data_IF_926734518738
#
_entry.id   IF_926734518738
#
_cell.length_a   1.000
_cell.length_b   1.000
_cell.length_c   1.000
_cell.angle_alpha   90.00
_cell.angle_beta   90.00
_cell.angle_gamma   90.00
#
_symmetry.space_group_name_H-M   'P 1'
#
loop_
_entity.id
_entity.type
_entity.pdbx_description
1 polymer ?
#
# COMPACT_ATOMS: atom_id res chain seq x y z
N UNK A 1 -22.66 1.62 -86.20
CA UNK A 1 -23.38 0.40 -86.14
C UNK A 1 -22.67 -0.08 -84.24
N UNK A 2 -24.23 -0.44 -83.62
CA UNK A 2 -24.16 -0.21 -81.86
C UNK A 2 -23.65 -1.05 -81.31
N UNK A 3 -22.45 -1.31 -80.52
CA UNK A 3 -21.53 -2.21 -79.48
C UNK A 3 -22.52 -1.53 -77.92
N UNK A 4 -22.88 -2.54 -77.27
CA UNK A 4 -23.94 -2.44 -76.33
C UNK A 4 -22.26 -3.05 -74.92
N UNK A 5 -21.92 -2.12 -73.91
CA UNK A 5 -21.17 -2.47 -73.26
C UNK A 5 -22.00 -2.75 -72.15
N UNK A 6 -21.84 -4.36 -71.70
CA UNK A 6 -22.64 -5.19 -71.15
C UNK A 6 -21.94 -4.77 -69.42
N UNK A 7 -22.40 -3.83 -68.14
CA UNK A 7 -21.54 -4.31 -66.97
C UNK A 7 -21.93 -4.95 -66.82
N UNK A 8 -21.07 -5.79 -65.47
CA UNK A 8 -21.15 -7.06 -64.96
C UNK A 8 -21.11 -6.41 -63.25
N UNK A 9 -21.80 -6.18 -62.76
CA UNK A 9 -22.14 -5.71 -61.15
C UNK A 9 -21.56 -7.17 -60.16
N UNK A 10 -20.05 -7.13 -60.20
CA UNK A 10 -20.50 -8.16 -59.16
C UNK A 10 -20.36 -7.54 -57.22
N UNK A 11 -20.84 -8.12 -57.01
CA UNK A 11 -21.55 -7.38 -55.07
C UNK A 11 -20.34 -8.07 -54.86
N UNK A 12 -19.49 -7.21 -54.21
CA UNK A 12 -18.56 -8.28 -52.89
C UNK A 12 -18.83 -7.51 -51.86
N UNK A 13 -18.92 -9.01 -51.05
CA UNK A 13 -19.64 -9.19 -49.64
C UNK A 13 -18.50 -9.08 -48.68
N UNK A 14 -17.90 -7.38 -48.20
CA UNK A 14 -17.53 -6.96 -47.56
C UNK A 14 -17.85 -8.06 -45.87
N UNK A 15 -17.34 -8.99 -45.72
CA UNK A 15 -16.91 -9.78 -43.76
C UNK A 15 -16.27 -8.76 -43.44
N UNK A 16 -16.95 -8.19 -43.10
CA UNK A 16 -16.38 -7.04 -41.52
C UNK A 16 -15.56 -8.17 -40.64
N UNK A 17 -14.35 -8.15 -41.07
CA UNK A 17 -13.90 -8.79 -39.54
C UNK A 17 -13.32 -7.46 -38.29
N UNK A 18 -14.29 -7.22 -37.64
CA UNK A 18 -14.19 -6.59 -36.45
C UNK A 18 -12.75 -6.61 -36.02
N UNK A 19 -11.78 -5.95 -35.68
CA UNK A 19 -10.60 -5.97 -35.18
C UNK A 19 -10.50 -6.56 -33.42
N UNK A 20 -10.36 -7.33 -33.13
CA UNK A 20 -9.66 -7.82 -31.92
C UNK A 20 -9.09 -6.58 -31.60
N UNK A 21 -9.33 -6.12 -30.85
CA UNK A 21 -8.50 -5.07 -30.10
C UNK A 21 -7.49 -5.85 -29.49
N UNK A 22 -6.47 -6.40 -29.36
CA UNK A 22 -5.71 -7.63 -28.42
C UNK A 22 -5.21 -6.24 -27.18
N UNK A 23 -5.60 -6.07 -25.87
CA UNK A 23 -5.07 -5.19 -24.98
C UNK A 23 -3.70 -5.51 -24.73
N UNK A 24 -3.23 -4.93 -25.54
CA UNK A 24 -1.64 -5.11 -24.89
C UNK A 24 -1.88 -4.65 -23.22
N UNK A 25 -1.30 -5.81 -23.02
CA UNK A 25 -1.23 -5.31 -21.19
C UNK A 25 -0.04 -4.54 -20.82
N UNK A 26 0.12 -3.12 -21.22
CA UNK A 26 0.83 -2.51 -20.52
C UNK A 26 1.24 -2.99 -18.80
N UNK A 27 3.18 -3.33 -19.36
CA UNK A 27 3.91 -3.77 -18.45
C UNK A 27 3.29 -2.72 -17.44
N UNK A 28 3.01 -2.92 -16.60
CA UNK A 28 2.76 -1.79 -15.25
C UNK A 28 4.60 -2.19 -14.46
N UNK A 29 4.92 -0.96 -15.20
CA UNK A 29 6.50 -0.64 -14.37
C UNK A 29 6.65 -1.31 -13.05
N UNK A 30 7.75 -2.12 -12.96
CA UNK A 30 7.71 -2.79 -11.69
C UNK A 30 8.57 -1.84 -10.70
N UNK A 31 8.05 -2.22 -9.54
CA UNK A 31 8.41 -1.36 -8.51
C UNK A 31 9.61 -1.94 -7.87
N UNK A 32 10.79 -0.96 -7.39
CA UNK A 32 11.50 -1.89 -7.43
C UNK A 32 12.18 -1.27 -6.19
N UNK A 33 11.55 -0.27 -5.41
CA UNK A 33 12.19 0.27 -4.16
C UNK A 33 12.22 -0.29 -3.16
N UNK A 34 12.34 0.08 -1.93
CA UNK A 34 12.56 -1.61 -0.77
C UNK A 34 11.68 -0.80 0.35
N UNK A 35 10.45 0.39 0.04
CA UNK A 35 9.44 0.46 0.62
C UNK A 35 8.22 0.01 -0.13
N UNK A 36 7.41 0.08 0.44
CA UNK A 36 5.92 -0.38 -0.34
C UNK A 36 5.54 1.34 -1.56
N UNK A 37 4.91 0.40 -2.30
CA UNK A 37 4.42 1.61 -3.51
C UNK A 37 3.18 2.91 -2.49
N UNK A 38 2.39 2.27 -1.73
CA UNK A 38 1.20 2.96 -1.25
C UNK A 38 2.25 3.74 0.00
N UNK A 39 3.29 3.43 0.98
CA UNK A 39 3.33 4.26 1.62
C UNK A 39 4.47 5.32 1.22
N UNK A 40 5.42 5.07 0.07
CA UNK A 40 6.15 6.24 -0.92
C UNK A 40 5.31 6.90 -1.19
N UNK A 41 3.91 6.87 -1.99
CA UNK A 41 3.06 7.77 -2.40
C UNK A 41 2.11 8.94 -1.31
N UNK A 42 2.14 7.91 0.05
CA UNK A 42 1.83 9.20 0.96
C UNK A 42 2.70 9.74 1.20
N UNK A 43 3.92 9.32 2.01
CA UNK A 43 5.11 10.20 2.09
C UNK A 43 5.17 11.39 1.07
N UNK A 44 5.69 11.36 -0.50
CA UNK A 44 5.10 12.36 -1.26
C UNK A 44 3.79 13.23 -0.80
N UNK A 45 2.92 12.75 -1.02
CA UNK A 45 1.73 13.74 -0.44
C UNK A 45 2.17 14.54 0.98
N UNK A 46 2.90 14.05 1.80
CA UNK A 46 2.60 14.14 2.99
C UNK A 46 4.29 15.92 2.84
N UNK A 47 5.39 15.51 2.32
CA UNK A 47 6.39 16.36 1.97
C UNK A 47 5.44 17.40 0.83
N UNK A 48 4.24 17.76 0.19
CA UNK A 48 3.92 18.46 -0.29
C UNK A 48 2.92 19.45 0.62
N UNK A 49 2.58 18.55 1.16
CA UNK A 49 1.74 19.93 2.44
C UNK A 49 2.76 20.07 3.36
N UNK A 50 3.58 19.84 4.14
CA UNK A 50 4.91 19.69 5.21
C UNK A 50 5.41 21.47 4.03
N UNK A 51 5.88 21.39 3.02
CA UNK A 51 6.75 22.54 2.18
C UNK A 51 5.35 23.64 2.17
N UNK A 52 4.29 23.16 1.27
CA UNK A 52 3.08 24.19 1.42
C UNK A 52 2.49 25.05 2.63
N UNK A 53 2.97 24.54 3.92
CA UNK A 53 2.50 24.89 5.25
C UNK A 53 3.52 25.86 5.43
N UNK A 54 5.41 25.13 4.97
CA UNK A 54 6.23 25.84 5.42
C UNK A 54 6.54 27.49 4.37
N UNK A 55 5.65 27.29 3.32
CA UNK A 55 5.92 28.70 2.44
C UNK A 55 7.17 28.60 1.67
N UNK A 56 7.28 27.22 1.69
CA UNK A 56 8.21 26.99 0.33
C UNK A 56 7.34 26.39 -0.77
N UNK A 57 7.69 27.59 -1.69
CA UNK A 57 6.79 27.21 -2.74
C UNK A 57 6.16 25.86 -3.91
N UNK A 58 5.35 25.60 -4.38
CA UNK A 58 5.54 24.53 -5.35
C UNK A 58 6.27 23.63 -5.97
N UNK A 59 6.40 22.46 -5.62
CA UNK A 59 7.61 22.01 -6.41
C UNK A 59 8.54 21.52 -5.58
N UNK A 60 8.98 22.06 -4.67
CA UNK A 60 10.16 21.57 -3.65
C UNK A 60 10.41 20.20 -3.02
N UNK A 61 9.05 19.34 -3.04
CA UNK A 61 8.68 18.13 -3.22
C UNK A 61 9.60 17.27 -4.34
N UNK A 62 10.07 18.15 -5.56
CA UNK A 62 11.18 17.19 -6.58
C UNK A 62 12.72 17.70 -6.14
N UNK A 63 12.65 18.53 -5.06
CA UNK A 63 14.25 18.53 -5.09
C UNK A 63 14.68 17.63 -3.70
N UNK A 64 13.52 17.45 -2.51
CA UNK A 64 13.29 16.44 -1.70
C UNK A 64 12.89 15.14 -1.88
N UNK A 65 12.33 14.76 -2.67
CA UNK A 65 12.00 13.10 -3.14
C UNK A 65 13.34 12.38 -3.67
N UNK A 66 14.51 12.99 -4.44
CA UNK A 66 16.08 12.20 -4.68
C UNK A 66 16.54 12.02 -3.66
N UNK A 67 16.68 12.85 -2.36
CA UNK A 67 17.27 12.64 -0.98
C UNK A 67 16.59 11.78 -0.16
N UNK A 68 14.99 11.48 -0.45
CA UNK A 68 14.44 10.12 0.46
C UNK A 68 15.19 8.98 -0.57
N UNK A 69 14.87 9.07 -1.83
CA UNK A 69 15.55 8.15 -2.55
C UNK A 69 16.64 7.61 -2.39
N UNK A 70 17.94 8.22 -2.45
CA UNK A 70 19.13 7.95 -1.89
C UNK A 70 19.15 7.32 -0.56
N UNK A 71 18.64 7.71 0.25
CA UNK A 71 17.95 7.57 2.22
C UNK A 71 17.50 5.81 1.67
N UNK A 72 16.78 5.57 0.85
CA UNK A 72 15.73 4.19 1.18
C UNK A 72 16.76 3.54 0.29
N UNK A 73 17.50 3.78 -0.28
CA UNK A 73 18.50 2.64 -1.37
C UNK A 73 20.26 2.44 -0.91
N UNK A 74 20.15 3.72 -0.28
CA UNK A 74 21.95 3.51 0.03
C UNK A 74 22.07 4.00 1.83
N UNK A 75 20.83 4.01 2.54
CA UNK A 75 21.30 4.69 3.73
C UNK A 75 22.05 5.65 4.01
N UNK A 76 22.47 6.58 3.23
CA UNK A 76 23.01 7.86 3.03
C UNK A 76 21.72 9.17 3.25
N UNK A 77 22.63 9.34 4.35
CA UNK A 77 21.31 10.71 4.88
C UNK A 77 21.80 11.64 3.67
N UNK A 78 20.98 13.02 3.57
CA UNK A 78 21.14 13.88 2.61
C UNK A 78 22.00 14.95 3.42
N UNK A 79 23.22 15.07 2.57
CA UNK A 79 24.66 15.79 3.14
C UNK A 79 24.51 17.60 3.37
N UNK A 80 24.80 18.61 2.55
CA UNK A 80 24.77 19.67 2.34
C UNK A 80 23.96 19.91 1.25
N UNK A 81 22.90 19.84 2.20
CA UNK A 81 21.27 20.23 1.42
C UNK A 81 20.62 21.31 2.21
N UNK A 82 20.30 21.96 1.51
CA UNK A 82 19.34 23.30 2.29
C UNK A 82 18.76 23.12 3.63
N UNK A 83 18.89 23.81 4.04
CA UNK A 83 18.17 23.78 5.37
C UNK A 83 17.04 23.32 6.20
N UNK A 84 15.82 23.66 4.92
CA UNK A 84 14.47 23.17 5.05
C UNK A 84 14.41 21.59 4.69
N UNK A 85 15.18 20.76 3.80
CA UNK A 85 15.25 19.60 3.09
C UNK A 85 15.67 19.01 4.17
N UNK A 86 16.58 19.44 4.98
CA UNK A 86 17.49 18.83 6.29
C UNK A 86 16.22 18.90 7.42
N UNK A 87 15.84 20.07 7.81
CA UNK A 87 14.74 19.43 8.96
C UNK A 87 13.33 18.84 8.64
N UNK A 88 13.14 19.11 6.94
CA UNK A 88 11.93 17.69 6.89
C UNK A 88 12.45 16.51 6.90
N UNK A 89 13.73 16.42 6.35
CA UNK A 89 14.11 14.86 6.71
C UNK A 89 14.36 14.23 7.71
N UNK A 90 15.06 14.74 8.71
CA UNK A 90 15.05 14.51 9.88
C UNK A 90 13.41 14.47 10.83
N UNK A 91 12.76 15.07 10.63
CA UNK A 91 11.56 14.73 11.20
C UNK A 91 10.62 13.33 10.43
N UNK A 92 10.74 13.27 8.98
CA UNK A 92 10.21 12.06 8.73
C UNK A 92 11.34 11.05 8.70
N UNK A 93 12.68 10.91 9.19
CA UNK A 93 13.77 10.13 8.94
C UNK A 93 13.06 8.90 9.64
N UNK A 94 12.72 8.56 11.15
CA UNK A 94 12.42 7.73 11.87
C UNK A 94 10.78 7.07 11.21
N UNK A 95 9.96 8.08 10.56
CA UNK A 95 8.49 7.06 9.56
C UNK A 95 9.16 6.24 8.64
N UNK A 96 10.24 6.19 8.15
CA UNK A 96 11.03 6.78 6.80
C UNK A 96 11.64 5.22 7.36
N UNK A 97 12.63 5.04 7.85
CA UNK A 97 13.01 3.67 9.16
C UNK A 97 11.75 2.66 9.50
N UNK A 98 10.56 3.00 10.02
CA UNK A 98 10.04 2.34 10.06
C UNK A 98 9.18 1.68 9.44
N UNK A 99 9.14 2.47 7.77
CA UNK A 99 8.38 1.92 6.70
C UNK A 99 9.89 0.49 6.11
N UNK A 100 10.59 0.88 6.13
CA UNK A 100 12.03 -0.14 5.68
C UNK A 100 11.36 -1.15 6.50
N UNK A 101 11.21 -1.58 7.92
CA UNK A 101 11.55 -2.60 8.53
C UNK A 101 10.63 -3.19 8.09
N UNK A 102 9.18 -2.35 8.12
CA UNK A 102 7.93 -3.02 8.00
C UNK A 102 7.81 -3.70 6.57
N UNK A 103 8.31 -3.42 5.60
CA UNK A 103 8.55 -3.72 4.76
C UNK A 103 9.71 -4.62 4.45
N UNK A 104 10.52 -4.92 4.78
CA UNK A 104 11.69 -6.10 5.08
C UNK A 104 10.88 -7.34 5.46
N UNK A 105 10.22 -6.90 6.72
CA UNK A 105 9.80 -8.17 7.21
C UNK A 105 8.82 -9.01 6.35
N UNK A 106 8.00 -7.83 5.73
CA UNK A 106 6.74 -8.29 4.76
C UNK A 106 7.19 -9.11 3.87
N UNK A 107 8.64 -8.62 3.03
CA UNK A 107 9.33 -9.44 1.98
C UNK A 107 10.03 -10.26 2.35
N UNK A 108 10.16 -10.50 3.41
CA UNK A 108 10.64 -11.94 4.01
C UNK A 108 10.26 -13.13 4.44
N UNK A 109 8.23 -12.73 4.68
CA UNK A 109 7.29 -13.72 4.94
C UNK A 109 7.29 -14.25 3.65
N UNK A 110 7.03 -13.18 2.57
CA UNK A 110 6.92 -13.24 1.24
C UNK A 110 7.79 -14.26 0.57
N UNK A 111 9.02 -14.71 1.00
CA UNK A 111 10.36 -15.54 0.76
C UNK A 111 9.22 -16.84 1.05
N UNK A 112 9.54 -16.44 2.20
CA UNK A 112 9.00 -18.12 2.98
C UNK A 112 8.20 -18.83 2.34
N UNK A 113 6.86 -18.05 2.44
CA UNK A 113 5.82 -18.33 1.72
C UNK A 113 5.61 -19.17 0.30
N UNK A 114 6.72 -18.46 -0.74
CA UNK A 114 7.42 -19.30 -1.82
C UNK A 114 7.94 -20.17 -1.61
N UNK A 115 8.84 -20.81 -1.21
CA UNK A 115 9.85 -21.67 -0.52
C UNK A 115 9.35 -22.92 0.09
N UNK A 116 8.05 -22.31 1.22
CA UNK A 116 7.51 -23.48 1.52
C UNK A 116 6.65 -24.14 0.33
N UNK A 117 6.22 -23.20 -0.51
CA UNK A 117 4.94 -23.60 -1.78
C UNK A 117 6.28 -24.42 -2.51
N UNK A 118 7.13 -24.37 -3.06
CA UNK A 118 8.13 -24.89 -4.14
C UNK A 118 8.94 -26.27 -3.70
N UNK A 119 8.75 -26.17 -2.31
CA UNK A 119 9.31 -27.42 -1.42
C UNK A 119 7.98 -28.48 -1.39
N UNK A 120 6.76 -27.88 -1.01
CA UNK A 120 5.41 -28.90 -1.16
C UNK A 120 5.41 -29.64 -2.60
N UNK A 121 6.24 -28.60 -3.43
CA UNK A 121 5.69 -29.28 -5.15
C UNK A 121 6.70 -29.97 -5.63
N UNK A 122 7.93 -30.19 -5.31
CA UNK A 122 8.63 -30.85 -5.21
C UNK A 122 8.97 -32.52 -4.38
N UNK A 123 8.42 -32.45 -3.08
CA UNK A 123 7.85 -33.02 -2.20
C UNK A 123 6.93 -34.41 -2.61
N UNK A 124 7.04 -34.14 -4.03
CA UNK A 124 5.02 -35.25 -4.85
C UNK A 124 6.18 -36.05 -5.91
N UNK A 125 6.95 -37.02 -5.92
CA UNK A 125 6.90 -38.22 -6.74
C UNK A 125 6.12 -38.65 -6.77
N UNK A 126 5.23 -39.48 -8.15
CA UNK A 126 4.11 -39.98 -7.94
C UNK A 126 4.19 -41.22 -7.54
N UNK A 127 2.94 -41.53 -6.81
CA UNK A 127 1.83 -42.27 -6.71
C UNK A 127 0.58 -42.46 -7.05
N UNK A 128 -0.25 -43.31 -7.82
CA UNK A 128 -0.86 -43.33 -8.90
C UNK A 128 -2.51 -42.92 -8.47
N UNK A 129 -3.54 -42.50 -9.29
CA UNK A 129 -4.69 -41.85 -8.97
C UNK A 129 -5.93 -42.65 -8.57
N UNK A 130 -6.61 -41.98 -7.90
CA UNK A 130 -7.94 -42.50 -7.48
C UNK A 130 -8.96 -41.77 -6.59
N UNK A 131 -9.66 -41.28 -7.50
CA UNK A 131 -11.27 -40.99 -7.58
C UNK A 131 -12.04 -39.56 -6.90
N UNK A 132 -12.81 -39.59 -7.34
CA UNK A 132 -13.60 -38.44 -6.80
C UNK A 132 -15.26 -38.51 -6.12
N UNK A 133 -15.02 -38.34 -4.64
CA UNK A 133 -16.36 -38.50 -3.80
C UNK A 133 -17.24 -37.32 -3.29
N UNK A 134 -18.07 -37.12 -4.16
CA UNK A 134 -18.99 -35.61 -3.91
C UNK A 134 -19.92 -36.20 -2.40
N UNK A 135 -19.39 -35.73 -1.34
CA UNK A 135 -20.61 -36.09 -0.55
C UNK A 135 -21.21 -35.03 0.60
N UNK A 136 -22.16 -34.57 0.37
CA UNK A 136 -23.11 -33.69 1.15
C UNK A 136 -23.60 -34.29 2.46
N UNK A 137 -23.26 -33.01 3.29
CA UNK A 137 -24.09 -32.86 5.04
C UNK A 137 -25.87 -32.75 4.48
N UNK A 138 -26.57 -34.20 5.61
CA UNK A 138 -26.62 -32.94 6.62
C UNK A 138 -27.26 -33.95 7.80
N UNK A 139 -27.84 -34.01 8.74
CA UNK A 139 -28.21 -32.47 9.76
C UNK A 139 -28.20 -32.92 11.74
N UNK A 140 -28.21 -32.20 11.93
CA UNK A 140 -28.82 -31.52 13.44
C UNK A 140 -28.48 -33.07 14.64
N UNK A 141 -28.28 -32.55 15.52
CA UNK A 141 -29.19 -32.65 17.12
C UNK A 141 -28.55 -31.76 17.86
N UNK A 142 -29.15 -30.49 18.77
CA UNK A 142 -28.28 -30.12 19.62
C UNK A 142 -27.95 -30.10 20.87
N UNK A 143 -26.39 -29.42 21.59
CA UNK A 143 -26.84 -29.24 22.80
C UNK A 143 -26.49 -28.17 22.73
N UNK A 144 -27.04 -27.06 24.26
CA UNK A 144 -26.67 -25.64 24.26
C UNK A 144 -25.51 -25.43 24.98
N UNK A 145 -24.80 -24.18 24.59
CA UNK A 145 -23.67 -23.39 25.80
C UNK A 145 -23.62 -22.65 25.39
N UNK A 146 -24.16 -21.34 25.19
CA UNK A 146 -23.35 -19.85 24.94
C UNK A 146 -22.77 -19.46 26.39
N UNK A 147 -21.79 -18.78 26.63
CA UNK A 147 -21.37 -18.01 27.45
C UNK A 147 -21.61 -16.62 26.43
N UNK A 148 -22.73 -15.63 26.80
CA UNK A 148 -22.64 -14.28 26.41
C UNK A 148 -21.75 -13.80 27.35
N UNK A 149 -20.64 -12.33 27.14
CA UNK A 149 -20.33 -11.49 27.93
C UNK A 149 -20.15 -10.31 27.36
N UNK A 150 -21.29 -9.57 27.22
CA UNK A 150 -21.36 -8.07 27.22
C UNK A 150 -20.65 -7.25 28.22
N UNK A 151 -20.36 -6.39 28.18
CA UNK A 151 -19.86 -5.28 29.27
C UNK A 151 -20.46 -4.88 30.06
N UNK A 152 -20.12 -4.29 31.48
CA UNK A 152 -20.75 -3.74 32.27
C UNK A 152 -19.09 -2.88 33.25
N UNK A 153 -19.18 -2.16 33.21
CA UNK A 153 -18.71 -1.21 34.25
C UNK A 153 -18.77 -1.57 35.57
N UNK A 154 -17.64 -1.22 35.91
CA UNK A 154 -16.68 -0.71 37.50
C UNK A 154 -16.30 0.35 37.41
N UNK A 155 -16.99 1.25 38.16
CA UNK A 155 -16.52 2.47 38.94
C UNK A 155 -17.10 2.58 40.30
N UNK A 156 -16.91 3.10 41.76
CA UNK A 156 -15.70 4.03 42.17
C UNK A 156 -15.01 3.50 43.21
N UNK A 157 -14.28 4.54 43.60
CA UNK A 157 -13.58 5.23 44.81
C UNK A 157 -12.10 4.22 45.65
N UNK A 158 -11.70 4.96 46.34
CA UNK A 158 -11.10 6.19 46.53
C UNK A 158 -9.65 6.55 46.55
N UNK A 159 -8.82 7.61 45.98
CA UNK A 159 -7.77 8.47 46.31
C UNK A 159 -7.17 8.44 47.95
N UNK A 160 -6.15 8.88 48.41
CA UNK A 160 -5.46 10.32 47.94
C UNK A 160 -4.17 10.19 47.20
N UNK A 161 -3.64 11.83 46.55
CA UNK A 161 -2.82 12.42 47.20
C UNK A 161 -1.65 12.65 46.72
N UNK A 162 -1.42 13.73 45.35
CA UNK A 162 -0.16 14.88 45.09
C UNK A 162 -1.11 15.96 44.16
N UNK A 163 -1.24 16.64 44.98
CA UNK A 163 -1.60 18.40 44.39
C UNK A 163 -0.81 19.33 44.04
N UNK A 164 -0.55 18.83 42.31
CA UNK A 164 0.45 19.94 42.04
C UNK A 164 -0.50 21.47 41.74
N UNK A 165 -0.14 22.22 42.33
CA UNK A 165 -0.68 23.60 42.52
C UNK A 165 -0.06 24.02 41.26
N UNK A 166 -1.14 24.62 40.30
CA UNK A 166 -0.82 25.14 39.22
C UNK A 166 -1.41 26.90 40.19
N UNK A 167 -0.05 27.86 40.02
CA UNK A 167 -0.25 28.78 40.39
C UNK A 167 -0.52 29.62 39.16
N UNK A 168 -1.77 30.97 39.07
CA UNK A 168 -2.01 31.60 38.30
C UNK A 168 -1.30 32.93 38.89
N UNK A 169 -0.37 33.61 37.83
CA UNK A 169 0.53 34.86 38.13
C UNK A 169 -0.38 35.42 37.17
N UNK A 170 -1.47 36.42 37.63
CA UNK A 170 -2.30 37.50 37.11
C UNK A 170 -1.26 38.83 38.13
N UNK A 171 -0.50 39.34 36.95
CA UNK A 171 0.21 40.45 37.33
C UNK A 171 -0.72 41.74 36.19
N UNK A 172 -1.82 42.46 37.30
CA UNK A 172 -2.15 43.37 37.25
C UNK A 172 -1.22 44.40 37.58
N UNK A 173 -1.45 45.98 37.48
CA UNK A 173 -1.22 47.14 38.24
C UNK A 173 0.25 47.15 38.40
N UNK A 174 0.78 49.03 38.14
CA UNK A 174 0.40 49.70 37.48
C UNK A 174 1.00 50.37 36.27
N UNK A 175 0.92 51.39 35.19
CA UNK A 175 1.01 53.06 35.83
C UNK A 175 0.43 53.55 34.34
#
# INVERSE_FOLDING_TARGET
MNTQNAIVTVSANFRSHKPRFSRTRSAKERWTKPVSKAFYEKLRLRCEQIFEEMRYGSGWVMNFMPAVDRYISTGETPGMCDEGIRIVFICLRYEIDMALERSAKARKRAAERREAKEAAQTATPADEPHQKEKGTLPTDTADAFSPDCKAETFSPTTEPGSEIRIQRNNREESS
#
